data_IF_174679688816
#
_entry.id   IF_174679688816
#
_cell.length_a   1.000
_cell.length_b   1.000
_cell.length_c   1.000
_cell.angle_alpha   90.00
_cell.angle_beta   90.00
_cell.angle_gamma   90.00
#
_symmetry.space_group_name_H-M   'P 1'
#
loop_
_entity.id
_entity.type
_entity.pdbx_description
1 polymer ?
#
# COMPACT_ATOMS: atom_id res chain seq x y z
N UNK A 1 -3.25 8.08 4.37
CA UNK A 1 -3.00 8.57 5.85
C UNK A 1 -1.74 8.70 5.87
N UNK A 2 -1.95 9.84 7.09
CA UNK A 2 -0.43 10.13 7.64
C UNK A 2 -0.52 10.34 9.24
N UNK A 3 0.53 10.13 9.96
CA UNK A 3 0.49 10.38 11.16
C UNK A 3 2.17 9.71 11.58
N UNK A 4 2.28 10.48 12.59
CA UNK A 4 3.38 9.30 13.75
C UNK A 4 3.39 8.09 13.96
N UNK A 5 4.48 7.61 14.02
CA UNK A 5 4.23 5.76 14.47
C UNK A 5 3.55 5.69 15.83
N UNK A 6 2.55 4.86 15.79
CA UNK A 6 1.43 4.19 16.62
C UNK A 6 0.68 5.23 16.61
N UNK A 7 0.36 5.94 15.76
CA UNK A 7 -0.86 6.91 15.64
C UNK A 7 -2.19 5.44 15.00
N UNK A 8 -1.69 4.48 14.76
CA UNK A 8 -3.17 3.24 14.23
C UNK A 8 -3.21 2.98 12.84
N UNK A 9 -2.70 4.19 12.01
CA UNK A 9 -2.79 4.05 10.59
C UNK A 9 -2.76 2.22 10.03
N UNK A 10 -1.79 1.56 10.54
CA UNK A 10 -1.24 0.40 9.74
C UNK A 10 -2.49 -1.00 10.85
N UNK A 11 -2.47 -0.67 11.93
CA UNK A 11 -4.27 -1.10 12.70
C UNK A 11 -5.24 -1.54 11.87
N UNK A 12 -5.41 0.05 11.50
CA UNK A 12 -7.03 0.39 10.71
C UNK A 12 -7.10 -0.07 9.41
N UNK A 13 -5.61 -0.30 8.70
CA UNK A 13 -5.97 -0.80 7.36
C UNK A 13 -5.38 -2.36 7.57
N UNK A 14 -5.71 -3.13 8.47
CA UNK A 14 -5.31 -4.79 9.26
C UNK A 14 -6.66 -4.81 9.03
N UNK A 15 -7.58 -3.90 9.81
CA UNK A 15 -9.09 -4.12 10.65
C UNK A 15 -9.58 -3.94 9.23
N UNK A 16 -9.66 -3.23 8.33
CA UNK A 16 -10.26 -3.60 6.77
C UNK A 16 -9.70 -4.66 6.24
N UNK A 17 -8.44 -5.09 6.10
CA UNK A 17 -8.36 -6.80 5.97
C UNK A 17 -8.83 -7.40 6.33
N UNK A 18 -9.80 -7.71 7.73
CA UNK A 18 -9.97 -8.89 8.49
C UNK A 18 -9.04 -9.50 8.84
N UNK A 19 -7.61 -8.47 9.42
CA UNK A 19 -6.49 -9.25 9.43
C UNK A 19 -6.01 -8.71 11.43
N UNK A 20 -7.21 -8.35 11.89
CA UNK A 20 -6.66 -8.61 13.23
C UNK A 20 -6.90 -9.97 13.83
N UNK A 21 -5.64 -9.90 14.62
CA UNK A 21 -5.51 -11.47 15.50
C UNK A 21 -6.63 -11.71 16.21
N UNK A 22 -6.93 -13.03 17.38
CA UNK A 22 -7.11 -12.94 18.32
C UNK A 22 -6.29 -12.56 19.18
N UNK A 23 -6.52 -11.73 19.99
CA UNK A 23 -8.14 -11.63 20.94
C UNK A 23 -8.87 -10.18 20.54
N UNK A 24 -8.03 -9.14 19.75
CA UNK A 24 -8.39 -8.35 19.20
C UNK A 24 -9.82 -8.23 18.23
N UNK A 25 -10.43 -6.85 18.58
CA UNK A 25 -11.55 -6.91 17.89
C UNK A 25 -11.75 -5.76 16.94
N UNK A 26 -12.69 -5.82 15.98
CA UNK A 26 -13.26 -4.75 15.05
C UNK A 26 -14.33 -4.12 15.41
N UNK A 27 -14.52 -2.93 15.59
CA UNK A 27 -15.74 -2.61 16.01
C UNK A 27 -15.64 -1.02 15.24
N UNK A 28 -17.07 -1.13 14.31
CA UNK A 28 -16.95 0.08 13.77
C UNK A 28 -18.64 0.45 13.52
N UNK A 29 -19.05 1.65 13.38
CA UNK A 29 -20.51 2.08 13.37
C UNK A 29 -20.73 1.70 11.67
N UNK A 30 -19.96 1.95 10.86
CA UNK A 30 -20.17 1.43 9.35
C UNK A 30 -18.48 0.89 8.79
N UNK A 31 -18.87 0.02 8.05
CA UNK A 31 -17.41 -0.89 7.39
C UNK A 31 -17.95 -1.33 5.93
N UNK A 32 -17.75 -0.92 5.21
CA UNK A 32 -18.52 -0.87 3.64
C UNK A 32 -17.66 -0.89 2.55
N UNK A 33 -17.56 -1.60 1.60
CA UNK A 33 -16.72 -1.64 0.66
C UNK A 33 -17.85 -2.35 -0.17
N UNK A 34 -17.46 -1.75 -1.82
CA UNK A 34 -18.71 -1.35 -2.97
C UNK A 34 -20.52 -1.98 -2.53
N UNK A 35 -20.94 -1.51 -1.98
CA UNK A 35 -21.89 -2.05 -1.18
C UNK A 35 -22.17 -2.97 -0.36
N UNK A 36 -20.85 -3.48 -0.05
CA UNK A 36 -20.98 -4.81 0.51
C UNK A 36 -20.60 -4.37 2.52
N UNK A 37 -21.59 -4.64 3.07
CA UNK A 37 -20.89 -4.75 4.67
C UNK A 37 -19.85 -5.91 5.47
N UNK A 38 -18.85 -4.93 5.25
CA UNK A 38 -17.62 -6.09 5.80
C UNK A 38 -18.02 -6.63 7.32
N UNK A 39 -18.46 -6.15 8.18
CA UNK A 39 -18.89 -6.52 9.47
C UNK A 39 -19.83 -7.61 9.22
N UNK A 40 -20.54 -7.77 8.02
CA UNK A 40 -21.60 -9.03 8.00
C UNK A 40 -21.00 -10.45 6.67
N UNK A 41 -20.13 -10.08 6.38
CA UNK A 41 -19.71 -11.17 5.13
C UNK A 41 -18.90 -11.89 6.21
N UNK A 42 -19.29 -13.36 5.58
CA UNK A 42 -19.02 -14.71 6.31
C UNK A 42 -17.26 -14.64 5.95
N UNK A 43 -16.49 -15.57 6.59
CA UNK A 43 -14.88 -15.71 6.37
C UNK A 43 -14.61 -16.15 5.29
N UNK A 44 -15.40 -16.82 4.50
CA UNK A 44 -14.97 -17.35 3.40
C UNK A 44 -15.54 -16.09 1.96
N UNK A 45 -16.55 -15.36 2.10
CA UNK A 45 -16.22 -13.98 1.39
C UNK A 45 -15.54 -12.99 1.37
N UNK A 46 -14.95 -13.05 2.93
CA UNK A 46 -14.14 -12.37 2.92
C UNK A 46 -12.44 -12.75 2.33
N UNK A 47 -12.35 -13.76 2.70
CA UNK A 47 -10.83 -14.29 1.79
C UNK A 47 -11.27 -14.63 0.12
N UNK A 48 -12.50 -14.05 -0.62
CA UNK A 48 -12.63 -13.99 -1.80
C UNK A 48 -12.40 -12.59 -2.03
N UNK A 49 -12.89 -11.61 -1.01
CA UNK A 49 -13.06 -10.38 -1.66
C UNK A 49 -11.04 -10.32 -1.05
N UNK A 50 -10.05 -10.08 -0.17
CA UNK A 50 -9.15 -9.90 -0.08
C UNK A 50 -8.06 -10.65 -0.76
N UNK A 51 -7.50 -10.07 -1.93
CA UNK A 51 -6.36 -10.35 -2.62
C UNK A 51 -6.97 -9.98 -4.01
N UNK A 52 -8.29 -10.57 -4.30
CA UNK A 52 -9.11 -10.40 -5.43
C UNK A 52 -9.81 -8.89 -5.47
N UNK A 53 -10.48 -8.25 -4.60
CA UNK A 53 -10.97 -6.83 -4.58
C UNK A 53 -10.50 -5.78 -4.44
N UNK A 54 -9.89 -6.08 -2.74
CA UNK A 54 -9.28 -5.71 -1.78
C UNK A 54 -7.94 -6.17 -1.67
N UNK A 55 -6.09 -5.41 -1.66
CA UNK A 55 -5.36 -6.17 -1.67
C UNK A 55 -4.28 -4.84 -0.84
N UNK A 56 -3.54 -5.53 -0.21
CA UNK A 56 -2.49 -4.88 0.47
C UNK A 56 -0.92 -4.86 0.19
N UNK A 57 -0.38 -4.04 0.40
CA UNK A 57 1.28 -4.10 -0.21
C UNK A 57 1.75 -4.02 1.77
N UNK A 58 2.46 -4.51 2.40
CA UNK A 58 2.54 -4.46 3.67
C UNK A 58 4.06 -3.54 3.91
N UNK A 59 4.49 -3.32 5.27
CA UNK A 59 5.35 -2.49 5.17
C UNK A 59 7.01 -2.73 4.94
N UNK A 60 7.09 -4.05 5.55
CA UNK A 60 8.54 -5.28 5.11
C UNK A 60 8.14 -5.86 4.20
N UNK A 61 8.66 -5.93 2.72
CA UNK A 61 8.67 -6.99 1.81
C UNK A 61 9.47 -8.15 2.24
N UNK A 62 10.52 -8.52 3.61
CA UNK A 62 11.21 -9.15 3.12
C UNK A 62 11.16 -10.41 4.73
N UNK A 63 9.65 -9.64 4.98
CA UNK A 63 8.93 -10.55 6.09
C UNK A 63 7.29 -11.20 5.14
N UNK A 64 7.29 -9.99 4.16
CA UNK A 64 5.70 -10.42 3.39
C UNK A 64 6.23 -11.76 2.31
N UNK A 65 7.56 -11.77 1.41
CA UNK A 65 7.92 -12.98 0.83
C UNK A 65 8.19 -13.76 1.92
N UNK A 66 7.81 -15.44 1.29
CA UNK A 66 7.96 -16.52 1.89
C UNK A 66 9.32 -16.84 1.54
N UNK A 67 10.61 -16.65 2.26
CA UNK A 67 11.47 -17.49 1.59
C UNK A 67 11.91 -18.51 0.98
N UNK A 68 11.19 -19.58 1.58
CA UNK A 68 11.20 -20.84 1.48
C UNK A 68 10.64 -21.32 -0.17
N UNK A 69 10.18 -20.18 -0.78
CA UNK A 69 9.39 -20.23 -2.56
C UNK A 69 9.94 -19.25 -3.00
N UNK A 70 10.10 -19.49 -4.79
CA UNK A 70 10.11 -18.73 -5.48
C UNK A 70 9.59 -17.48 -6.27
N UNK A 71 10.12 -16.58 -6.21
CA UNK A 71 9.17 -15.11 -6.92
C UNK A 71 7.82 -15.72 -8.00
N UNK A 72 8.02 -16.69 -9.03
CA UNK A 72 7.42 -17.73 -9.75
C UNK A 72 6.34 -17.65 -9.20
N UNK A 73 6.56 -18.82 -8.15
CA UNK A 73 5.73 -19.80 -7.06
C UNK A 73 4.67 -18.81 -6.70
N UNK A 74 5.41 -18.26 -5.59
CA UNK A 74 4.38 -17.22 -5.04
C UNK A 74 3.15 -16.04 -5.99
N UNK A 75 3.69 -15.73 -7.28
CA UNK A 75 2.45 -14.39 -8.14
C UNK A 75 1.55 -15.80 -8.39
N UNK A 76 1.88 -17.01 -9.09
CA UNK A 76 1.23 -18.19 -9.61
C UNK A 76 0.36 -18.65 -8.33
N UNK A 77 0.43 -18.56 -7.42
CA UNK A 77 0.15 -18.94 -6.11
C UNK A 77 -1.73 -18.32 -6.05
N UNK A 78 -0.96 -16.49 -5.59
CA UNK A 78 -1.85 -15.43 -5.76
C UNK A 78 -2.61 -15.60 -7.04
N UNK A 79 -2.40 -15.77 -8.28
CA UNK A 79 -3.45 -16.04 -9.39
C UNK A 79 -3.91 -17.13 -9.58
N UNK A 80 -3.56 -18.36 -9.33
CA UNK A 80 -4.35 -19.69 -9.18
C UNK A 80 -5.48 -19.83 -8.01
N UNK A 81 -5.44 -18.92 -6.74
CA UNK A 81 -6.41 -18.94 -5.75
C UNK A 81 -7.81 -18.11 -6.40
N UNK A 82 -7.23 -16.64 -7.14
CA UNK A 82 -8.48 -15.92 -6.98
C UNK A 82 -8.98 -16.05 -8.33
N UNK A 83 -8.18 -16.51 -9.50
CA UNK A 83 -8.34 -16.46 -10.57
C UNK A 83 -8.59 -17.62 -11.38
N UNK A 84 -7.82 -18.57 -11.19
CA UNK A 84 -7.65 -19.89 -11.70
C UNK A 84 -6.97 -20.21 -12.49
N UNK A 85 -6.88 -20.71 -14.18
CA UNK A 85 -6.01 -20.87 -15.29
C UNK A 85 -5.14 -21.38 -14.91
N UNK A 86 -5.03 -22.61 -15.89
CA UNK A 86 -4.06 -23.40 -16.32
C UNK A 86 -2.43 -22.44 -16.07
N UNK A 87 -1.83 -23.79 -15.78
CA UNK A 87 0.17 -23.23 -15.41
C UNK A 87 0.52 -22.86 -16.25
N UNK A 88 0.55 -22.91 -17.38
CA UNK A 88 1.06 -22.00 -18.98
C UNK A 88 0.31 -20.30 -18.99
N UNK A 89 -1.08 -19.91 -18.77
CA UNK A 89 -1.46 -18.94 -18.51
C UNK A 89 -0.75 -17.68 -17.18
N UNK A 90 -0.95 -18.86 -16.09
CA UNK A 90 -0.49 -17.86 -14.99
C UNK A 90 1.30 -17.88 -14.78
N UNK A 91 2.03 -18.71 -16.04
CA UNK A 91 3.37 -18.34 -15.86
C UNK A 91 3.31 -16.89 -16.52
N UNK A 92 2.59 -16.68 -17.63
CA UNK A 92 2.79 -15.62 -18.43
C UNK A 92 2.13 -14.35 -17.60
N UNK A 93 1.23 -14.84 -17.40
CA UNK A 93 0.52 -13.46 -16.05
C UNK A 93 1.83 -13.15 -15.72
N UNK A 94 2.25 -13.87 -14.32
CA UNK A 94 3.50 -13.59 -13.67
C UNK A 94 4.62 -13.01 -14.46
N UNK A 95 5.07 -13.38 -15.98
CA UNK A 95 6.10 -12.61 -16.41
C UNK A 95 5.51 -11.15 -16.41
N UNK A 96 3.94 -11.04 -16.91
CA UNK A 96 3.84 -9.71 -17.31
C UNK A 96 3.37 -8.77 -16.18
N UNK A 97 3.66 -9.33 -14.95
CA UNK A 97 3.21 -8.52 -13.79
C UNK A 97 4.78 -7.45 -13.21
N UNK A 98 5.84 -8.96 -13.56
CA UNK A 98 7.15 -8.64 -13.21
C UNK A 98 7.56 -7.43 -14.24
N UNK A 99 7.34 -7.93 -15.51
CA UNK A 99 7.56 -6.86 -17.09
C UNK A 99 6.75 -5.40 -16.28
N UNK A 100 5.95 -5.46 -15.58
CA UNK A 100 5.37 -4.24 -15.78
C UNK A 100 5.95 -3.04 -14.14
N UNK A 101 5.68 -4.11 -13.05
CA UNK A 101 6.58 -3.16 -12.20
C UNK A 101 7.87 -3.24 -12.60
N UNK A 102 8.48 -3.58 -13.08
CA UNK A 102 9.72 -2.94 -13.58
C UNK A 102 11.05 -3.65 -13.27
N UNK A 103 11.01 -4.85 -13.36
CA UNK A 103 11.69 -5.99 -13.18
C UNK A 103 12.62 -6.31 -14.16
N UNK A 104 13.85 -6.27 -14.49
CA UNK A 104 14.61 -6.55 -15.20
C UNK A 104 14.41 -8.17 -15.58
N UNK A 105 14.91 -8.81 -17.03
CA UNK A 105 14.71 -10.32 -17.15
C UNK A 105 13.45 -11.20 -16.86
N UNK A 106 12.21 -10.67 -16.54
CA UNK A 106 11.49 -11.17 -15.60
C UNK A 106 10.89 -12.91 -16.15
N UNK A 107 11.19 -13.42 -17.17
CA UNK A 107 11.45 -14.50 -17.25
C UNK A 107 12.72 -15.28 -16.62
N UNK A 108 13.33 -14.89 -16.24
CA UNK A 108 14.25 -16.03 -15.49
C UNK A 108 14.38 -15.45 -14.05
N UNK A 109 13.33 -14.49 -13.69
CA UNK A 109 13.17 -13.94 -12.21
C UNK A 109 12.23 -14.79 -11.80
N UNK A 110 11.85 -15.58 -12.43
CA UNK A 110 10.19 -16.44 -11.87
C UNK A 110 10.99 -17.83 -10.91
N UNK A 111 12.41 -18.14 -11.05
CA UNK A 111 12.82 -19.28 -10.43
C UNK A 111 13.75 -18.54 -9.14
N UNK A 112 14.34 -17.29 -9.03
CA UNK A 112 15.09 -16.73 -7.95
C UNK A 112 13.73 -17.06 -6.59
N UNK A 113 14.52 -16.84 -5.56
CA UNK A 113 14.39 -16.87 -4.44
C UNK A 113 14.22 -15.00 -3.27
N UNK A 114 13.70 -15.10 -2.57
CA UNK A 114 13.28 -13.63 -2.42
C UNK A 114 14.72 -13.05 -1.89
N UNK A 115 15.62 -14.12 -1.14
CA UNK A 115 16.94 -13.81 -0.76
C UNK A 115 18.33 -12.99 -1.29
N UNK A 116 17.59 -13.52 -2.89
CA UNK A 116 18.82 -13.31 -4.36
C UNK A 116 17.91 -11.71 -4.90
N UNK A 117 16.47 -11.12 -3.96
CA UNK A 117 16.89 -10.04 -4.24
C UNK A 117 17.16 -8.63 -3.84
N UNK A 118 17.37 -7.98 -4.42
CA UNK A 118 17.88 -6.71 -3.56
C UNK A 118 16.25 -6.26 -3.46
N UNK A 119 16.42 -5.17 -1.79
CA UNK A 119 15.44 -4.78 -1.65
C UNK A 119 13.75 -3.94 -2.02
N UNK A 120 14.75 -3.23 -2.43
CA UNK A 120 13.77 -2.72 -4.55
C UNK A 120 13.27 -3.72 -5.15
N UNK A 121 13.80 -4.63 -5.49
CA UNK A 121 13.37 -5.25 -6.16
C UNK A 121 12.13 -6.52 -5.34
N UNK A 122 12.52 -7.08 -4.23
CA UNK A 122 11.38 -7.25 -3.29
C UNK A 122 10.25 -6.64 -3.28
N UNK A 123 10.51 -5.37 -3.43
CA UNK A 123 9.34 -4.47 -3.17
C UNK A 123 8.44 -4.97 -4.02
N UNK A 124 9.15 -4.63 -5.67
CA UNK A 124 8.49 -5.11 -7.13
C UNK A 124 7.79 -6.20 -6.90
N UNK A 125 8.41 -6.90 -6.69
CA UNK A 125 7.68 -8.80 -6.53
C UNK A 125 6.33 -8.10 -5.23
N UNK A 126 6.39 -7.82 -4.43
CA UNK A 126 5.37 -7.53 -3.50
C UNK A 126 3.81 -6.94 -4.22
N UNK A 127 4.04 -5.72 -4.68
CA UNK A 127 3.69 -4.75 -5.87
C UNK A 127 2.52 -5.84 -6.83
N UNK A 128 3.75 -6.26 -7.29
CA UNK A 128 3.15 -7.48 -8.87
C UNK A 128 1.74 -8.52 -8.18
N UNK A 129 2.77 -9.18 -6.84
CA UNK A 129 1.72 -10.16 -6.58
C UNK A 129 0.58 -8.87 -5.74
N UNK A 130 0.30 -7.74 -5.11
CA UNK A 130 -0.91 -7.36 -4.87
C UNK A 130 -1.49 -6.64 -6.06
N UNK A 131 -1.40 -6.28 -7.17
CA UNK A 131 -1.81 -5.88 -8.76
C UNK A 131 -2.85 -7.26 -9.02
N UNK A 132 -2.03 -8.50 -9.16
CA UNK A 132 -1.81 -9.76 -9.79
C UNK A 132 -3.22 -10.00 -10.14
N UNK A 133 -4.56 -9.89 -9.19
CA UNK A 133 -6.05 -10.28 -9.51
C UNK A 133 -6.88 -8.54 -10.15
N UNK A 134 -5.48 -7.66 -10.03
CA UNK A 134 -6.72 -6.38 -10.41
C UNK A 134 -7.37 -5.89 -9.94
N UNK A 135 -6.83 -5.69 -7.96
CA UNK A 135 -7.88 -5.24 -7.33
C UNK A 135 -8.31 -3.87 -7.60
N UNK A 136 -9.74 -3.16 -6.88
CA UNK A 136 -10.10 -2.10 -7.16
C UNK A 136 -10.28 -1.18 -5.80
N UNK A 137 -8.99 -1.41 -5.10
CA UNK A 137 -8.82 -1.20 -3.84
C UNK A 137 -7.45 -1.67 -3.46
N UNK A 138 -6.32 -0.93 -3.10
CA UNK A 138 -4.93 -0.94 -3.15
C UNK A 138 -4.52 -0.17 -2.12
N UNK A 139 -3.81 -0.76 -0.79
CA UNK A 139 -3.73 -0.06 0.28
C UNK A 139 -1.97 -0.60 0.52
N UNK A 140 -1.24 0.70 0.62
CA UNK A 140 -0.16 0.55 0.87
C UNK A 140 0.21 1.44 2.21
N UNK A 141 0.88 0.09 3.10
CA UNK A 141 1.46 0.53 3.67
C UNK A 141 3.13 0.77 4.34
N UNK A 142 3.43 1.79 4.73
CA UNK A 142 4.73 2.48 4.70
C UNK A 142 5.70 2.08 2.67
N UNK A 143 5.26 1.84 1.96
CA UNK A 143 5.43 0.77 1.00
C UNK A 143 7.23 1.35 0.48
N UNK A 144 8.01 2.10 1.22
CA UNK A 144 9.34 2.71 1.21
C UNK A 144 10.30 2.57 1.95
N UNK A 145 9.54 2.22 3.28
CA UNK A 145 9.89 1.83 4.11
C UNK A 145 11.48 0.80 4.12
N UNK A 146 12.72 1.25 5.11
CA UNK A 146 13.87 0.96 4.51
C UNK A 146 14.83 0.93 2.96
N UNK A 147 13.69 1.22 2.16
CA UNK A 147 14.39 1.79 1.13
C UNK A 147 15.69 2.71 0.91
N UNK A 148 16.52 3.30 -0.03
CA UNK A 148 17.06 4.72 -0.63
C UNK A 148 15.91 5.33 -1.43
N UNK A 149 16.35 6.54 -1.15
CA UNK A 149 15.54 7.73 -1.43
C UNK A 149 15.16 7.99 -3.01
N UNK A 150 16.43 7.46 -3.66
CA UNK A 150 15.77 7.02 -5.22
C UNK A 150 14.81 6.05 -5.39
N UNK A 151 15.11 4.67 -4.69
CA UNK A 151 14.17 3.68 -4.79
C UNK A 151 13.02 4.07 -4.49
N UNK A 152 12.65 4.50 -2.83
CA UNK A 152 11.70 5.17 -2.56
C UNK A 152 10.43 6.29 -3.79
N UNK A 153 11.14 7.29 -4.73
CA UNK A 153 10.78 7.77 -5.41
C UNK A 153 10.20 7.17 -6.53
N UNK A 154 10.86 6.16 -7.00
CA UNK A 154 10.40 5.30 -8.13
C UNK A 154 9.34 4.56 -7.45
N UNK A 155 9.35 3.83 -6.74
CA UNK A 155 8.02 2.62 -5.87
C UNK A 155 6.98 3.84 -5.70
N UNK A 156 7.06 4.76 -5.33
CA UNK A 156 5.61 5.91 -5.25
C UNK A 156 5.62 6.60 -6.92
N UNK A 157 6.24 6.57 -7.98
CA UNK A 157 5.96 6.60 -9.10
C UNK A 157 5.05 5.72 -10.22
N UNK A 158 5.32 4.60 -9.44
CA UNK A 158 5.32 3.19 -10.06
C UNK A 158 3.95 3.09 -9.36
N UNK A 159 3.75 3.00 -8.17
CA UNK A 159 2.12 3.17 -7.48
C UNK A 159 1.09 3.94 -8.07
N UNK A 160 1.27 5.37 -8.35
CA UNK A 160 0.94 6.57 -9.39
C UNK A 160 0.12 5.58 -11.02
N UNK A 161 1.47 5.32 -11.22
CA UNK A 161 1.03 4.75 -12.71
C UNK A 161 0.41 3.38 -12.77
N UNK A 162 0.45 2.67 -11.76
CA UNK A 162 -0.43 1.33 -11.52
C UNK A 162 -1.84 2.30 -11.31
N UNK A 163 -2.11 3.11 -10.32
CA UNK A 163 -3.43 3.64 -10.16
C UNK A 163 -3.94 4.17 -11.32
N UNK A 164 -3.65 4.72 -12.42
CA UNK A 164 -4.31 5.00 -12.80
C UNK A 164 -4.29 4.02 -13.93
N UNK A 165 -3.26 3.50 -14.26
CA UNK A 165 -3.43 2.14 -15.69
C UNK A 165 -4.22 1.20 -15.18
N UNK A 166 -4.55 0.86 -13.81
CA UNK A 166 -5.80 -0.31 -13.53
C UNK A 166 -6.89 0.13 -13.15
N UNK A 167 -6.72 1.51 -13.11
CA UNK A 167 -8.45 2.76 -12.73
C UNK A 167 -8.40 1.90 -11.00
N UNK A 168 -7.81 1.72 -10.28
CA UNK A 168 -7.88 1.92 -9.01
C UNK A 168 -8.21 2.36 -7.61
N UNK A 169 -8.29 2.51 -6.86
CA UNK A 169 -8.30 3.36 -5.62
C UNK A 169 -7.34 3.18 -4.73
N UNK A 170 -6.48 4.08 -4.39
CA UNK A 170 -5.31 3.61 -3.71
C UNK A 170 -5.04 4.16 -2.46
N UNK A 171 -4.85 3.92 -1.48
CA UNK A 171 -4.86 4.04 0.39
C UNK A 171 -3.28 4.28 0.23
N UNK A 172 -2.46 5.15 -0.15
CA UNK A 172 -1.03 5.39 0.74
C UNK A 172 -1.09 5.59 2.38
N UNK A 173 -0.47 4.76 3.00
CA UNK A 173 0.18 5.55 4.39
C UNK A 173 1.37 5.38 4.32
N UNK A 174 1.70 6.60 5.00
CA UNK A 174 2.97 7.00 5.10
C UNK A 174 3.18 8.46 5.98
N UNK A 175 4.57 8.41 6.69
CA UNK A 175 4.96 9.49 7.28
C UNK A 175 5.86 10.67 6.33
N UNK A 176 5.91 10.24 5.67
CA UNK A 176 6.50 11.65 4.17
C UNK A 176 5.09 12.43 3.78
N UNK A 177 5.82 13.36 3.75
CA UNK A 177 4.47 14.48 3.90
C UNK A 177 4.46 15.34 2.30
N UNK A 178 5.97 15.52 2.35
CA UNK A 178 6.23 15.86 0.59
C UNK A 178 5.91 14.81 -0.48
N UNK A 179 5.65 13.76 -0.20
CA UNK A 179 5.11 12.53 -0.97
C UNK A 179 3.27 12.88 -0.74
N UNK A 180 2.98 13.09 0.28
CA UNK A 180 1.63 13.19 0.14
C UNK A 180 0.96 14.59 -0.73
N UNK A 181 1.85 15.72 -0.53
CA UNK A 181 1.67 16.75 -1.23
C UNK A 181 1.41 16.39 -2.98
N UNK A 182 1.98 15.91 -2.93
CA UNK A 182 2.80 15.54 -4.79
C UNK A 182 1.27 13.97 -5.58
N UNK A 183 1.11 13.51 -4.57
CA UNK A 183 0.30 12.22 -4.94
C UNK A 183 -1.44 12.28 -4.44
N UNK A 184 -1.14 12.96 -3.17
CA UNK A 184 -3.05 12.57 -2.45
C UNK A 184 -3.88 13.61 -2.81
N UNK A 185 -5.11 13.20 -3.09
CA UNK A 185 -6.13 13.89 -3.37
C UNK A 185 -7.06 14.37 -2.31
N UNK A 186 -6.66 13.33 -0.94
CA UNK A 186 -7.33 13.38 0.08
C UNK A 186 -6.74 13.18 1.32
N UNK A 187 -6.58 13.39 2.50
CA UNK A 187 -5.98 13.28 3.05
C UNK A 187 -6.69 13.01 4.47
N UNK A 188 -6.00 11.68 5.80
CA UNK A 188 -6.61 11.62 6.61
C UNK A 188 -5.47 11.96 7.88
N UNK A 189 -5.42 12.98 8.53
CA UNK A 189 -3.87 12.88 9.45
C UNK A 189 -4.91 11.79 10.71
N UNK A 190 -4.12 11.19 11.63
CA UNK A 190 -4.16 10.44 12.68
C UNK A 190 -3.32 10.55 13.59
N UNK A 191 -3.37 10.59 15.08
CA UNK A 191 -2.97 10.98 16.15
C UNK A 191 -3.63 10.47 17.86
N UNK A 192 -2.65 9.45 18.16
CA UNK A 192 -3.23 8.79 19.13
C UNK A 192 -4.29 7.87 19.12
N UNK A 193 -4.35 7.05 17.67
CA UNK A 193 -5.67 6.11 17.54
C UNK A 193 -6.96 6.79 16.65
N UNK A 194 -6.60 8.61 16.77
CA UNK A 194 -7.92 8.97 16.10
C UNK A 194 -7.87 9.95 15.22
N UNK A 195 -8.35 9.95 14.60
CA UNK A 195 -8.60 11.52 12.98
C UNK A 195 -8.79 12.08 13.88
N UNK A 196 -7.89 13.10 13.59
CA UNK A 196 -7.80 14.55 13.92
C UNK A 196 -8.20 15.64 13.10
N UNK A 197 -7.91 15.45 11.66
CA UNK A 197 -8.00 16.51 10.30
C UNK A 197 -8.30 15.50 9.03
N UNK A 198 -9.37 15.75 8.57
CA UNK A 198 -9.63 15.48 6.94
C UNK A 198 -9.98 16.50 6.09
N UNK A 199 -9.61 16.10 4.65
CA UNK A 199 -9.57 17.22 3.70
C UNK A 199 -9.42 16.93 2.48
N UNK A 200 -9.40 17.69 1.39
CA UNK A 200 -8.70 17.76 0.28
C UNK A 200 -7.38 18.15 1.05
N UNK A 201 -5.98 17.45 0.18
CA UNK A 201 -4.98 17.83 0.36
C UNK A 201 -4.45 18.88 0.23
N UNK A 202 -4.93 20.18 -0.61
CA UNK A 202 -4.55 21.62 -1.37
C UNK A 202 -5.28 22.12 0.18
N UNK A 203 -6.23 21.73 0.68
CA UNK A 203 -6.91 22.64 1.86
C UNK A 203 -5.73 22.35 3.05
N UNK A 204 -5.32 21.12 3.31
CA UNK A 204 -4.50 20.31 4.47
C UNK A 204 -3.52 21.04 4.64
N UNK A 205 -2.74 20.67 3.33
CA UNK A 205 -1.46 22.09 3.39
C UNK A 205 -1.70 23.44 3.56
N UNK A 206 -2.49 24.09 3.10
CA UNK A 206 -2.55 25.69 2.51
C UNK A 206 -3.00 26.29 3.93
N UNK A 207 -4.14 25.89 4.68
CA UNK A 207 -4.94 25.95 5.90
C UNK A 207 -5.12 24.72 6.69
N UNK A 208 -4.10 24.08 7.57
CA UNK A 208 -3.90 23.60 8.25
C UNK A 208 -4.99 23.47 9.86
N UNK A 209 -6.22 22.90 10.07
CA UNK A 209 -6.58 23.39 11.43
C UNK A 209 -6.29 22.84 12.96
N UNK A 210 -5.99 21.73 12.75
CA UNK A 210 -5.40 20.82 13.73
C UNK A 210 -3.87 21.55 14.20
N UNK A 211 -3.92 21.62 15.48
CA UNK A 211 -2.86 22.08 15.73
C UNK A 211 -1.09 21.02 15.99
N UNK A 212 -1.64 19.22 15.73
CA UNK A 212 -0.70 18.58 15.17
C UNK A 212 -0.67 18.45 14.03
N UNK A 213 -1.65 19.03 13.20
CA UNK A 213 -1.23 18.76 11.50
C UNK A 213 -0.21 20.21 11.22
N UNK A 214 -0.64 20.90 12.06
CA UNK A 214 0.45 22.33 11.82
C UNK A 214 1.73 22.03 12.43
N UNK A 215 1.70 21.01 13.06
CA UNK A 215 3.28 20.45 13.82
C UNK A 215 3.71 20.21 12.52
N UNK A 216 2.95 18.74 12.44
CA UNK A 216 3.31 17.86 11.45
C UNK A 216 4.14 18.37 9.84
N UNK A 217 3.22 19.55 9.95
CA UNK A 217 3.72 20.75 8.26
C UNK A 217 5.19 21.33 8.76
N UNK A 218 5.19 21.82 9.82
CA UNK A 218 6.33 22.92 9.97
C UNK A 218 7.33 21.86 10.14
N UNK A 219 7.34 20.82 10.23
CA UNK A 219 8.72 19.66 10.64
C UNK A 219 9.48 19.25 9.02
N UNK A 220 8.43 19.89 7.47
CA UNK A 220 8.75 19.87 6.87
C UNK A 220 9.93 20.84 6.03
N UNK A 221 10.93 20.50 5.62
CA UNK A 221 12.41 20.91 5.08
C UNK A 221 11.63 22.57 4.51
N UNK A 222 10.64 22.45 3.24
CA UNK A 222 10.26 23.10 2.87
C UNK A 222 9.46 24.53 3.39
N UNK A 223 8.76 24.00 4.18
CA UNK A 223 8.13 24.98 4.89
C UNK A 223 9.14 25.57 5.93
N UNK A 224 9.87 24.61 6.42
CA UNK A 224 11.03 26.14 7.43
C UNK A 224 12.11 26.99 6.65
N UNK A 225 11.80 26.84 5.06
CA UNK A 225 12.72 27.89 4.47
C UNK A 225 11.42 29.03 4.44
N UNK A 226 10.53 29.36 4.40
CA UNK A 226 9.73 30.44 3.85
C UNK A 226 9.74 31.31 5.53
N UNK A 227 10.26 30.66 6.61
CA UNK A 227 10.20 31.87 7.86
C UNK A 227 11.37 32.31 7.68
N UNK A 228 12.44 31.73 6.92
CA UNK A 228 13.85 32.10 7.22
C UNK A 228 13.78 33.77 5.97
N UNK A 229 12.96 33.68 5.16
CA UNK A 229 12.94 34.48 4.24
C UNK A 229 12.16 35.52 4.69
N UNK A 230 11.24 35.65 5.72
CA UNK A 230 10.06 37.17 6.26
C UNK A 230 10.82 37.33 7.64
N UNK A 231 12.66 36.95 8.05
CA UNK A 231 13.10 37.32 8.91
C UNK A 231 13.93 38.08 8.32
#
# INVERSE_FOLDING_TARGET
IVGGSGSGKSVSSLAIMGLIDYPGRVMAENLEFNGRDLKRISEKERRQLVGAEVAMIFQDPMTSLNPCYTVGYQIMEAIKVHQGGNKKTRIQRAIDLLTLVGIPDPASRLDVYPHQLSGGMSQRVMIAMAIACRPKLLIADEPTTALDVTIQAQIIELLLELQQKENMALVLITHDLALVAEAAHKIIVMYAGQVVETGAAQDIFRAPRHPYTQALLRALPEFAQDKARLA
#
